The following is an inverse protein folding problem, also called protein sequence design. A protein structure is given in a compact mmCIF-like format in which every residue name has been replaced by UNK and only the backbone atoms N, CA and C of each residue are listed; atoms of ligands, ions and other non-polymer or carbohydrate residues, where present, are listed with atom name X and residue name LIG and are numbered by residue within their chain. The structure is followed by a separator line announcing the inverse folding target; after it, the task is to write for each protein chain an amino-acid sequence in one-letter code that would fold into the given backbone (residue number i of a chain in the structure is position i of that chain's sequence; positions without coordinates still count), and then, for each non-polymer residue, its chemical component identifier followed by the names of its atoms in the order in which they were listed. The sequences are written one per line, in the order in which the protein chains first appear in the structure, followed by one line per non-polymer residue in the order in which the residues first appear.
data_IF_362433981521
#
_entry.id   IF_362433981521
#
_cell.length_a   1.000
_cell.length_b   1.000
_cell.length_c   1.000
_cell.angle_alpha   90.00
_cell.angle_beta   90.00
_cell.angle_gamma   90.00
#
_symmetry.space_group_name_H-M   'P 1'
#
loop_
_entity.id
_entity.type
_entity.pdbx_description
1 polymer ?
#
# COMPACT_ATOMS: atom_id res chain seq x y z
N UNK A 1 11.58 -18.63 -3.89
CA UNK A 1 10.56 -19.10 -4.52
C UNK A 1 9.07 -18.19 -3.61
N UNK A 2 8.54 -17.26 -4.08
CA UNK A 2 7.34 -17.08 -3.39
C UNK A 2 6.12 -17.63 -3.51
N UNK A 3 5.76 -18.57 -2.68
CA UNK A 3 4.14 -19.54 -2.87
C UNK A 3 3.20 -18.11 -2.24
N UNK A 4 3.14 -16.99 -2.88
CA UNK A 4 1.52 -16.45 -2.62
C UNK A 4 0.88 -16.37 -3.71
N UNK A 5 0.24 -16.75 -4.42
CA UNK A 5 -0.93 -17.26 -5.44
C UNK A 5 -1.89 -17.29 -4.70
N UNK A 6 -2.09 -17.64 -3.67
CA UNK A 6 -3.71 -17.29 -2.77
C UNK A 6 -4.13 -15.99 -3.10
N UNK A 7 -5.54 -15.89 -3.31
CA UNK A 7 -6.08 -15.04 -3.34
C UNK A 7 -6.52 -13.87 -2.41
N UNK A 8 -5.04 -13.50 -2.21
CA UNK A 8 -5.02 -12.45 -1.02
C UNK A 8 -4.80 -11.05 -1.37
N UNK A 9 -5.35 -10.19 -0.39
CA UNK A 9 -5.16 -8.65 -0.52
C UNK A 9 -3.83 -8.61 -0.87
N UNK A 10 -3.89 -7.42 -2.28
CA UNK A 10 -1.94 -6.78 -3.16
C UNK A 10 -1.24 -6.32 -1.69
N UNK A 11 -0.02 -6.99 -1.97
CA UNK A 11 1.06 -6.86 -0.60
C UNK A 11 1.36 -4.86 0.08
N UNK A 12 0.73 -4.07 -1.13
CA UNK A 12 0.37 -2.93 -0.87
C UNK A 12 -0.40 -2.60 0.31
N UNK A 13 -1.80 -3.21 -0.01
CA UNK A 13 -3.10 -2.80 1.05
C UNK A 13 -2.35 -3.64 2.82
N UNK A 14 -1.26 -4.90 2.36
CA UNK A 14 -0.91 -5.21 3.88
C UNK A 14 -0.02 -4.06 4.77
N UNK A 15 0.80 -3.38 3.76
CA UNK A 15 1.55 -2.79 4.33
C UNK A 15 1.25 -1.74 4.88
N UNK A 16 0.22 -0.85 3.99
CA UNK A 16 -0.56 0.58 4.17
C UNK A 16 -1.46 0.09 5.96
N UNK A 17 -2.05 -1.45 5.93
CA UNK A 17 -3.10 -1.71 7.57
C UNK A 17 -2.41 -1.90 8.50
N UNK A 18 -0.47 -2.13 7.99
CA UNK A 18 0.08 -3.19 8.61
C UNK A 18 1.53 -2.21 9.91
N UNK A 19 1.48 -1.17 8.63
CA UNK A 19 2.44 -0.75 9.46
C UNK A 19 1.74 1.01 9.78
N UNK A 20 1.72 1.08 11.06
CA UNK A 20 1.47 2.57 11.61
C UNK A 20 1.98 3.85 10.86
N UNK A 21 1.21 4.65 11.51
CA UNK A 21 1.92 6.07 10.59
C UNK A 21 3.37 6.25 11.76
N UNK A 22 3.15 6.45 12.52
CA UNK A 22 4.48 5.90 13.57
C UNK A 22 5.94 5.46 13.44
N UNK A 23 6.00 4.44 12.14
CA UNK A 23 6.31 3.16 11.95
C UNK A 23 7.43 3.87 10.09
N UNK A 24 6.28 4.73 9.68
CA UNK A 24 6.53 5.10 8.24
C UNK A 24 8.06 6.27 8.46
N UNK A 25 8.41 5.71 7.15
CA UNK A 25 9.66 6.65 6.84
C UNK A 25 9.45 8.67 7.17
N UNK A 26 8.53 9.44 7.15
CA UNK A 26 8.95 10.52 7.99
C UNK A 26 8.83 10.71 9.54
N UNK A 27 8.27 9.73 10.07
CA UNK A 27 8.22 9.74 11.80
C UNK A 27 9.01 8.42 12.09
N UNK A 28 10.00 7.69 11.70
CA UNK A 28 11.57 6.92 11.64
C UNK A 28 12.29 8.00 11.66
N UNK A 29 12.30 9.01 10.05
CA UNK A 29 13.40 9.94 9.80
C UNK A 29 13.61 11.11 11.37
N UNK A 30 12.25 11.44 11.98
CA UNK A 30 12.62 12.11 13.24
C UNK A 30 13.11 11.60 13.93
N UNK A 31 12.38 10.15 14.01
CA UNK A 31 13.07 9.55 15.34
C UNK A 31 14.54 9.43 15.75
N UNK A 32 14.83 8.45 14.76
CA UNK A 32 16.39 8.12 14.40
C UNK A 32 17.30 9.10 13.63
N UNK A 33 16.94 9.92 12.82
CA UNK A 33 17.49 11.32 12.11
C UNK A 33 17.65 10.69 10.53
N UNK A 34 18.15 11.31 9.70
CA UNK A 34 17.64 11.19 8.25
C UNK A 34 18.85 10.16 7.75
N UNK A 35 19.90 10.74 8.16
CA UNK A 35 21.45 9.56 7.72
C UNK A 35 21.66 7.94 8.21
N UNK A 36 20.72 7.76 9.72
CA UNK A 36 20.80 6.46 9.72
C UNK A 36 19.55 5.97 8.75
N UNK A 37 18.47 6.72 8.04
CA UNK A 37 17.50 5.99 7.23
C UNK A 37 18.23 6.11 6.04
N UNK A 38 18.53 6.80 5.74
CA UNK A 38 19.47 6.88 4.53
C UNK A 38 20.64 6.10 3.98
N UNK A 39 21.53 5.45 5.30
CA UNK A 39 22.22 4.52 5.15
C UNK A 39 21.64 2.90 4.77
N UNK A 40 20.46 2.86 5.82
CA UNK A 40 19.62 1.82 5.83
C UNK A 40 18.71 1.83 4.23
N UNK A 41 18.26 2.71 3.59
CA UNK A 41 17.82 2.79 2.20
C UNK A 41 18.77 2.03 1.39
N UNK A 42 20.48 3.31 1.38
CA UNK A 42 21.20 3.24 0.65
C UNK A 42 21.89 1.66 0.47
N UNK A 43 21.74 0.92 1.18
CA UNK A 43 21.87 -0.65 1.32
C UNK A 43 20.95 -1.46 0.69
N UNK A 44 19.73 -1.18 0.75
CA UNK A 44 18.80 -2.27 0.00
C UNK A 44 19.02 -1.72 -1.55
N UNK A 45 18.98 -0.38 -1.65
CA UNK A 45 18.97 0.42 -3.57
C UNK A 45 19.98 -0.29 -3.97
N UNK A 46 21.29 -0.37 -2.76
CA UNK A 46 22.69 -0.95 -3.83
C UNK A 46 22.56 -2.80 -3.96
N UNK A 47 22.00 -3.16 -2.80
CA UNK A 47 21.32 -4.84 -2.98
C UNK A 47 20.71 -5.26 -4.07
N UNK A 48 19.86 -4.23 -4.27
CA UNK A 48 18.93 -4.44 -5.88
C UNK A 48 19.25 -4.13 -7.07
N UNK A 49 20.06 -2.82 -7.02
CA UNK A 49 20.67 -2.71 -8.62
C UNK A 49 22.04 -3.78 -8.90
N UNK A 50 22.68 -4.09 -7.48
CA UNK A 50 23.74 -5.13 -7.92
C UNK A 50 22.79 -6.64 -8.65
N UNK A 51 21.55 -6.85 -9.00
CA UNK A 51 20.54 -7.82 -9.73
C UNK A 51 20.74 -7.49 -11.41
N UNK A 52 20.99 -6.12 -11.28
CA UNK A 52 21.14 -5.79 -12.54
C UNK A 52 22.57 -5.74 -13.64
N UNK A 53 22.25 -6.44 -14.76
CA UNK A 53 24.06 -6.16 -15.56
C UNK A 53 23.56 -4.76 -16.31
N UNK A 54 23.96 -3.50 -15.59
CA UNK A 54 23.72 -2.27 -15.97
C UNK A 54 24.83 -1.85 -16.31
N UNK A 55 25.15 -1.47 -17.56
CA UNK A 55 26.65 -0.92 -18.52
C UNK A 55 26.93 0.54 -17.69
N UNK A 56 25.52 1.74 -17.11
CA UNK A 56 25.97 2.39 -16.14
C UNK A 56 24.79 2.38 -14.71
N UNK A 57 25.65 2.52 -13.98
CA UNK A 57 24.66 2.41 -12.47
C UNK A 57 24.87 3.35 -11.92
N UNK A 58 24.50 3.81 -10.64
CA UNK A 58 24.63 4.89 -10.03
C UNK A 58 25.35 4.82 -8.95
N UNK A 59 26.35 5.66 -8.61
CA UNK A 59 27.80 5.66 -7.62
C UNK A 59 27.13 5.56 -6.54
N UNK A 60 28.25 5.19 -5.48
CA UNK A 60 27.39 5.26 -3.94
C UNK A 60 26.71 6.43 -3.44
N UNK A 61 27.54 7.79 -3.87
CA UNK A 61 27.48 9.01 -3.70
C UNK A 61 26.00 9.18 -4.24
N UNK A 62 25.40 8.74 -5.06
CA UNK A 62 24.25 9.41 -6.30
C UNK A 62 23.40 8.44 -5.30
N UNK A 63 23.42 7.39 -4.88
CA UNK A 63 22.62 6.18 -4.01
C UNK A 63 22.25 6.72 -2.80
N UNK A 64 23.13 7.56 -2.27
CA UNK A 64 23.10 8.39 -0.65
C UNK A 64 22.18 9.53 -1.37
N UNK A 65 22.61 10.40 -2.32
CA UNK A 65 21.33 11.28 -2.72
C UNK A 65 20.07 10.55 -2.66
N UNK A 66 20.23 9.83 -3.45
CA UNK A 66 18.81 9.36 -3.62
C UNK A 66 18.11 8.97 -2.52
N UNK A 67 18.80 7.96 -1.97
CA UNK A 67 18.25 7.78 -0.38
C UNK A 67 17.72 8.95 0.17
N UNK A 68 17.96 9.89 0.46
CA UNK A 68 17.95 11.66 1.20
C UNK A 68 16.11 12.39 -0.07
N UNK A 69 16.38 12.21 -1.05
CA UNK A 69 15.49 12.59 -1.93
C UNK A 69 14.32 11.66 -1.83
N UNK A 70 14.05 10.54 -1.51
CA UNK A 70 12.94 9.08 -1.28
C UNK A 70 12.87 9.53 0.33
N UNK A 71 13.68 9.87 1.17
CA UNK A 71 13.31 10.46 2.65
C UNK A 71 12.23 11.86 2.55
N UNK A 72 12.55 12.97 1.87
CA UNK A 72 11.92 14.16 1.77
C UNK A 72 10.34 14.02 1.01
N UNK A 73 10.70 13.21 -0.24
CA UNK A 73 9.52 12.78 -0.72
C UNK A 73 8.40 12.06 -0.38
N UNK A 74 8.65 11.08 0.58
CA UNK A 74 7.58 10.26 1.27
C UNK A 74 7.15 10.84 2.68
N UNK A 75 7.24 12.28 3.17
CA UNK A 75 6.51 13.24 3.61
C UNK A 75 5.01 13.33 3.03
N UNK A 76 4.60 13.15 1.81
CA UNK A 76 3.71 13.55 1.08
C UNK A 76 2.85 12.40 0.90
N UNK A 77 3.07 10.98 0.79
CA UNK A 77 2.52 9.65 0.62
C UNK A 77 2.84 9.37 1.80
N UNK A 78 3.21 8.98 2.92
CA UNK A 78 3.35 8.78 3.92
C UNK A 78 4.38 7.09 3.67
N UNK A 79 5.78 7.17 2.69
CA UNK A 79 5.95 5.65 2.27
C UNK A 79 6.30 4.82 3.54
N UNK A 80 6.50 3.14 3.84
CA UNK A 80 7.15 3.10 4.80
C UNK A 80 8.78 2.36 4.08
N UNK A 81 9.74 1.71 5.37
CA UNK A 81 10.37 1.25 4.29
C UNK A 81 10.06 -0.08 3.52
N UNK A 82 9.19 -0.90 4.07
CA UNK A 82 8.49 -1.49 3.31
C UNK A 82 7.68 -1.69 2.02
N UNK A 83 7.00 -0.15 1.80
CA UNK A 83 6.83 0.42 0.76
C UNK A 83 7.65 0.17 -0.55
N UNK A 84 9.48 0.68 0.06
CA UNK A 84 10.82 0.75 -0.89
C UNK A 84 11.22 -0.95 -0.87
N UNK A 85 11.45 -1.59 0.20
CA UNK A 85 11.24 -2.98 -0.28
C UNK A 85 10.77 -3.65 -1.21
N UNK A 86 9.17 -3.58 -1.04
CA UNK A 86 8.59 -4.09 -2.32
C UNK A 86 8.36 -3.67 -3.65
N UNK A 87 8.65 -2.09 -4.44
CA UNK A 87 9.34 -1.56 -4.73
C UNK A 87 10.61 -2.19 -5.51
N UNK A 88 11.30 -1.87 -4.67
CA UNK A 88 13.32 -2.87 -5.22
C UNK A 88 13.03 -4.62 -5.44
N UNK A 89 12.09 -5.51 -4.93
CA UNK A 89 11.58 -6.57 -5.50
C UNK A 89 11.08 -6.48 -6.44
N UNK A 90 10.34 -5.66 -7.19
CA UNK A 90 9.59 -5.40 -8.29
C UNK A 90 10.66 -5.08 -9.28
N UNK A 91 11.50 -4.88 -9.26
CA UNK A 91 11.95 -3.95 -10.44
C UNK A 91 13.14 -5.14 -11.29
N UNK A 92 13.78 -6.16 -10.72
CA UNK A 92 14.40 -6.62 -11.10
C UNK A 92 13.36 -7.79 -11.99
N UNK A 93 12.10 -7.67 -11.77
CA UNK A 93 10.52 -8.30 -12.00
C UNK A 93 10.58 -7.77 -13.80
N UNK A 94 10.87 -6.55 -14.12
CA UNK A 94 10.38 -5.45 -14.66
C UNK A 94 8.87 -4.46 -14.83
N UNK A 95 8.44 -4.84 -13.55
CA UNK A 95 7.21 -4.88 -13.22
C UNK A 95 6.71 -3.08 -13.20
N UNK A 96 7.43 -2.34 -12.99
CA UNK A 96 7.29 -1.01 -13.50
C UNK A 96 8.32 -0.24 -14.76
N UNK A 97 8.32 -1.12 -15.18
CA UNK A 97 8.97 -0.78 -16.55
C UNK A 97 10.35 -1.86 -17.18
N UNK A 98 11.12 -1.43 -17.75
CA UNK A 98 12.00 -2.42 -18.48
C UNK A 98 13.29 -1.33 -18.57
N UNK A 99 14.50 -1.83 -17.49
CA UNK A 99 15.48 -1.07 -17.25
C UNK A 99 16.38 -1.86 -18.15
N UNK A 100 16.84 -0.81 -19.07
CA UNK A 100 17.98 -1.18 -20.59
C UNK A 100 19.26 -1.27 -19.57
N UNK A 101 20.11 -0.17 -20.19
CA UNK A 101 21.66 -0.45 -20.40
C UNK A 101 22.07 0.80 -18.76
N UNK A 102 21.36 1.64 -18.04
CA UNK A 102 21.25 2.61 -17.67
C UNK A 102 20.07 2.81 -16.36
N UNK A 103 20.46 3.00 -15.50
CA UNK A 103 19.80 3.44 -14.15
C UNK A 103 20.70 4.90 -13.71
N UNK A 104 19.58 5.58 -13.19
CA UNK A 104 20.05 7.01 -13.07
C UNK A 104 18.87 7.51 -12.03
N UNK A 105 18.95 8.63 -11.53
CA UNK A 105 17.51 8.96 -10.31
C UNK A 105 16.32 9.04 -10.98
N UNK A 106 16.44 9.79 -11.91
CA UNK A 106 15.06 10.62 -12.71
C UNK A 106 14.56 9.04 -13.10
N UNK A 107 15.24 8.27 -13.82
CA UNK A 107 14.89 6.53 -13.75
C UNK A 107 14.18 5.68 -12.66
N UNK A 108 14.91 6.11 -12.02
CA UNK A 108 14.44 5.74 -10.47
C UNK A 108 12.94 6.08 -10.29
N UNK A 109 12.74 6.94 -10.11
CA UNK A 109 12.04 8.28 -10.11
C UNK A 109 10.42 7.79 -10.53
N UNK A 110 10.90 7.92 -11.99
CA UNK A 110 9.31 7.14 -13.05
C UNK A 110 9.32 6.16 -12.65
N UNK A 111 9.93 5.16 -12.18
CA UNK A 111 9.71 3.91 -12.06
C UNK A 111 8.83 3.82 -10.22
N UNK A 112 9.12 3.99 -9.55
CA UNK A 112 8.85 4.88 -8.16
C UNK A 112 7.17 5.33 -8.08
N UNK A 113 7.20 6.19 -9.19
CA UNK A 113 5.51 6.60 -9.15
C UNK A 113 4.58 5.44 -9.77
N UNK A 114 5.06 5.21 -10.70
CA UNK A 114 4.34 3.68 -11.16
C UNK A 114 4.31 2.39 -9.97
N UNK A 115 4.86 2.45 -8.86
CA UNK A 115 4.72 2.03 -7.74
C UNK A 115 3.72 2.72 -6.75
N UNK A 116 3.90 4.08 -6.38
CA UNK A 116 2.85 4.49 -6.05
C UNK A 116 1.42 4.76 -6.99
N UNK A 117 1.52 4.97 -7.79
CA UNK A 117 0.14 4.38 -8.56
C UNK A 117 -0.55 3.57 -8.21
N UNK A 118 0.15 2.35 -8.14
CA UNK A 118 -0.38 0.66 -7.94
C UNK A 118 -0.47 0.91 -6.67
N UNK A 119 -0.13 1.10 -5.69
CA UNK A 119 -0.37 1.32 -3.93
C UNK A 119 -1.23 2.19 -4.11
N UNK A 120 -1.84 3.49 -4.49
CA UNK A 120 -3.03 4.58 -4.41
C UNK A 120 -4.49 3.30 -4.86
N UNK A 121 -3.94 2.60 -5.80
CA UNK A 121 -4.90 2.14 -6.32
C UNK A 121 -5.75 0.94 -5.60
N UNK A 122 -4.63 0.47 -4.86
CA UNK A 122 -4.95 -0.85 -3.95
C UNK A 122 -5.50 -0.02 -2.92
N UNK A 123 -5.45 0.59 -2.23
CA UNK A 123 -5.70 1.48 -1.37
C UNK A 123 -7.43 2.09 -1.90
N UNK A 124 -7.55 2.52 -2.62
CA UNK A 124 -8.70 2.71 -3.49
C UNK A 124 -9.61 1.50 -3.39
N UNK A 125 -9.30 1.06 -3.93
CA UNK A 125 -10.20 -0.26 -4.28
C UNK A 125 -10.72 -0.85 -2.76
N UNK A 126 -9.27 -1.38 -2.28
CA UNK A 126 -9.66 -1.77 -0.63
C UNK A 126 -10.88 -1.17 0.21
N UNK A 127 -11.15 0.13 0.49
CA UNK A 127 -11.73 1.56 0.60
C UNK A 127 -13.20 0.95 0.25
N UNK A 128 -13.52 0.96 -1.04
CA UNK A 128 -14.64 0.63 -1.80
C UNK A 128 -15.59 -0.92 -1.45
N UNK A 129 -14.22 -1.86 -1.47
CA UNK A 129 -14.89 -2.95 -0.78
C UNK A 129 -15.05 -3.06 0.78
N UNK A 130 -14.32 -2.16 1.29
CA UNK A 130 -14.90 -2.01 2.46
C UNK A 130 -16.31 -1.56 2.76
N UNK A 131 -16.71 -0.30 2.27
CA UNK A 131 -17.79 0.35 1.82
C UNK A 131 -18.92 -0.49 1.45
N UNK A 132 -18.62 -1.30 0.60
CA UNK A 132 -19.91 -2.13 -0.25
C UNK A 132 -20.42 -3.33 0.91
N UNK A 133 -18.93 -4.30 1.69
CA UNK A 133 -19.53 -4.50 2.70
C UNK A 133 -20.24 -4.39 3.88
N UNK A 134 -19.74 -3.32 4.41
CA UNK A 134 -20.78 -2.15 5.20
C UNK A 134 -21.78 -1.71 4.86
N UNK A 135 -22.46 -1.56 3.87
CA UNK A 135 -23.71 -1.29 2.73
C UNK A 135 -24.56 -2.97 3.06
N UNK A 136 -23.76 -3.57 2.69
CA UNK A 136 -24.50 -5.18 2.34
C UNK A 136 -24.80 -5.61 3.73
N UNK A 137 -24.16 -5.32 5.30
CA UNK A 137 -23.98 -5.47 6.46
C UNK A 137 -25.90 -4.71 7.14
N UNK A 138 -25.74 -3.02 6.51
CA UNK A 138 -26.60 -2.62 6.88
C UNK A 138 -27.76 -2.82 6.55
N UNK A 139 -27.80 -2.89 5.00
CA UNK A 139 -29.08 -3.48 4.37
C UNK A 139 -29.56 -4.97 5.21
N UNK A 140 -29.08 -5.99 5.04
CA UNK A 140 -29.83 -7.27 5.87
C UNK A 140 -30.09 -6.37 7.57
N UNK A 141 -29.44 -5.67 8.09
CA UNK A 141 -30.45 -5.15 9.39
C UNK A 141 -31.61 -4.58 9.11
N UNK A 142 -31.79 -3.95 7.91
CA UNK A 142 -32.92 -2.94 7.64
C UNK A 142 -34.45 -4.08 7.21
N UNK A 143 -34.14 -5.00 6.71
CA UNK A 143 -34.61 -5.93 6.09
C UNK A 143 -35.12 -7.02 7.42
N UNK A 144 -34.35 -7.10 8.69
CA UNK A 144 -35.12 -7.76 9.71
C UNK A 144 -35.99 -6.88 10.31
N UNK A 145 -35.11 -5.78 10.69
CA UNK A 145 -36.28 -4.29 11.24
C UNK A 145 -37.75 -4.44 10.66
N UNK A 146 -37.93 -4.34 9.23
CA UNK A 146 -38.90 -4.15 8.52
C UNK A 146 -39.71 -5.00 8.71
N UNK A 147 -39.41 -6.36 8.74
CA UNK A 147 -39.98 -7.83 8.91
C UNK A 147 -41.13 -7.72 9.95
N UNK A 148 -39.71 -7.36 11.01
CA UNK A 148 -40.49 -7.60 12.52
C UNK A 148 -41.44 -6.39 12.72
N UNK A 149 -41.21 -5.23 12.20
CA UNK A 149 -42.67 -3.87 12.08
C UNK A 149 -43.68 -4.48 11.43
N UNK A 150 -43.41 -5.56 10.63
CA UNK A 150 -45.03 -5.76 9.80
C UNK A 150 -45.61 -7.12 10.42
N UNK A 151 -44.91 -8.01 10.90
CA UNK A 151 -45.13 -9.13 12.32
C UNK A 151 -45.69 -8.66 13.49
N UNK A 152 -45.55 -7.79 13.82
CA UNK A 152 -46.03 -6.52 14.92
C UNK A 152 -46.95 -5.98 14.32
N UNK A 153 -46.97 -5.27 13.33
CA UNK A 153 -48.79 -4.91 12.78
C UNK A 153 -49.61 -5.77 12.66
N UNK A 154 -49.31 -6.96 12.31
CA UNK A 154 -49.85 -8.03 11.78
C UNK A 154 -50.37 -8.82 13.06
N UNK A 155 -49.71 -9.12 13.73
CA UNK A 155 -50.15 -9.60 15.44
C UNK A 155 -51.16 -8.49 16.16
N UNK A 156 -50.99 -7.38 15.68
CA UNK A 156 -52.00 -6.60 16.57
C UNK A 156 -53.23 -5.94 16.15
N UNK A 157 -53.33 -6.51 14.66
CA UNK A 157 -54.46 -6.31 13.88
C UNK A 157 -55.10 -7.90 13.65
N UNK A 158 -54.68 -8.81 13.94
CA UNK A 158 -55.36 -9.96 14.33
C UNK A 158 -55.59 -9.91 15.61
N UNK A 159 -55.26 -9.52 17.14
CA UNK A 159 -55.48 -9.60 18.60
C UNK A 159 -57.19 -8.58 18.23
N UNK A 160 -57.00 -7.32 17.59
CA UNK A 160 -57.89 -6.62 17.36
C UNK A 160 -59.40 -7.44 16.62
N UNK A 161 -58.91 -8.16 15.97
CA UNK A 161 -60.03 -8.96 15.04
C UNK A 161 -60.98 -10.39 16.26
N UNK A 162 -60.22 -10.21 17.09
CA UNK A 162 -60.59 -11.46 18.17
C UNK A 162 -61.62 -11.31 19.12
N UNK A 163 -61.91 -9.73 19.43
CA UNK A 163 -62.78 -9.49 20.15
C UNK A 163 -63.97 -8.67 19.51
#
# INVERSE_FOLDING_TARGET
MCRYKEKGEPLHMKVIELIPVSERLPALSKIYGNDKIAAVLSKQITKALNNFNLRVGMNPEQITDLSYAIIDEAEQDQLAIQDILLFLDGLPKFRYGKVYDRMDMPTFFEMLEKYREERHLAYMNGKEEAHAQFKAMGDSNRTSQDIDKENNRNAMINYLKTK
#
